data_IF_635301763237
#
_entry.id   IF_635301763237
#
_cell.length_a   1.000
_cell.length_b   1.000
_cell.length_c   1.000
_cell.angle_alpha   90.00
_cell.angle_beta   90.00
_cell.angle_gamma   90.00
#
_symmetry.space_group_name_H-M   'P 1'
#
loop_
_entity.id
_entity.type
_entity.pdbx_description
1 polymer ?
#
# COMPACT_ATOMS: atom_id res chain seq x y z
N UNK A 1 30.97 -5.02 3.62
CA UNK A 1 29.94 -4.61 4.08
C UNK A 1 29.16 -5.67 4.39
N UNK A 2 28.65 -5.89 5.60
CA UNK A 2 27.57 -5.96 6.56
C UNK A 2 26.36 -6.13 5.69
N UNK A 3 25.93 -7.81 5.19
CA UNK A 3 24.96 -7.58 4.30
C UNK A 3 23.28 -7.59 5.00
N UNK A 4 23.74 -7.59 6.55
CA UNK A 4 23.00 -7.97 7.81
C UNK A 4 22.31 -6.33 7.67
N UNK A 5 22.30 -5.42 7.64
CA UNK A 5 21.66 -3.54 7.67
C UNK A 5 22.35 -3.15 6.59
N UNK A 6 21.99 -3.28 5.25
CA UNK A 6 21.64 -2.13 4.39
C UNK A 6 20.30 -2.12 4.59
N UNK A 7 19.99 -0.67 3.77
CA UNK A 7 18.22 0.23 4.01
C UNK A 7 17.37 -1.04 3.05
N UNK A 8 17.82 -1.52 1.80
CA UNK A 8 17.42 -2.71 1.13
C UNK A 8 16.73 -3.64 1.90
N UNK A 9 17.52 -4.25 2.65
CA UNK A 9 17.22 -5.28 3.50
C UNK A 9 16.28 -4.85 4.58
N UNK A 10 16.59 -3.98 5.70
CA UNK A 10 15.48 -3.62 6.39
C UNK A 10 14.02 -3.41 5.55
N UNK A 11 13.89 -2.78 4.31
CA UNK A 11 12.53 -2.69 3.87
C UNK A 11 12.08 -3.50 2.76
N UNK A 12 12.91 -4.28 2.05
CA UNK A 12 12.61 -5.09 1.62
C UNK A 12 13.28 -6.61 1.48
N UNK A 13 14.39 -7.24 1.46
CA UNK A 13 15.22 -8.61 1.54
C UNK A 13 14.67 -9.22 2.28
N UNK A 14 15.01 -8.35 3.69
CA UNK A 14 14.48 -9.22 4.86
C UNK A 14 13.12 -9.81 4.97
N UNK A 15 13.21 -11.69 5.06
CA UNK A 15 12.37 -12.47 5.09
C UNK A 15 10.77 -12.20 5.58
N UNK A 16 10.75 -11.60 6.89
CA UNK A 16 9.82 -10.86 7.24
C UNK A 16 9.03 -9.52 7.19
N UNK A 17 10.00 -8.95 6.25
CA UNK A 17 9.26 -7.44 5.78
C UNK A 17 8.80 -7.73 4.47
N UNK A 18 9.75 -9.26 3.40
CA UNK A 18 9.19 -9.73 2.44
C UNK A 18 8.13 -10.46 2.48
N UNK A 19 8.15 -10.93 3.06
CA UNK A 19 6.65 -11.57 3.51
C UNK A 19 5.24 -10.71 4.01
N UNK A 20 5.41 -9.64 4.81
CA UNK A 20 4.39 -8.37 5.14
C UNK A 20 4.14 -7.62 3.22
N UNK A 21 5.47 -7.30 2.48
CA UNK A 21 5.19 -6.59 1.33
C UNK A 21 4.22 -8.12 0.63
N UNK A 22 4.29 -9.09 0.86
CA UNK A 22 3.32 -10.13 0.00
C UNK A 22 1.89 -10.53 0.33
N UNK A 23 2.24 -9.99 1.16
CA UNK A 23 0.87 -9.61 1.98
C UNK A 23 0.03 -8.38 1.63
N UNK A 24 0.40 -7.90 1.36
CA UNK A 24 -0.31 -6.35 1.03
C UNK A 24 -0.20 -6.39 -0.48
N UNK A 25 0.71 -7.03 -1.13
CA UNK A 25 0.50 -7.00 -2.72
C UNK A 25 -0.67 -8.33 -3.27
N UNK A 26 -1.02 -9.04 -2.21
CA UNK A 26 -1.91 -10.33 -2.55
C UNK A 26 -3.32 -9.41 -2.30
N UNK A 27 -3.53 -8.65 -1.15
CA UNK A 27 -4.95 -7.71 -0.94
C UNK A 27 -4.79 -6.91 -1.98
N UNK A 28 -3.84 -5.76 -2.15
CA UNK A 28 -4.38 -4.64 -3.31
C UNK A 28 -4.85 -5.43 -4.99
N UNK A 29 -3.42 -7.15 -4.76
CA UNK A 29 -4.37 -7.61 -6.32
C UNK A 29 -5.44 -7.95 -6.19
N UNK A 30 -6.48 -8.50 -5.15
CA UNK A 30 -7.99 -8.74 -4.90
C UNK A 30 -8.79 -7.39 -4.95
N UNK A 31 -8.17 -6.08 -4.54
CA UNK A 31 -8.73 -4.88 -4.48
C UNK A 31 -8.99 -4.55 -5.95
N UNK A 32 -7.76 -4.31 -6.75
CA UNK A 32 -7.60 -3.71 -8.02
C UNK A 32 -8.35 -4.94 -8.44
N UNK A 33 -8.27 -6.39 -8.94
CA UNK A 33 -8.73 -7.33 -9.51
C UNK A 33 -7.90 -7.49 -10.55
N UNK A 34 -6.27 -7.33 -10.38
CA UNK A 34 -5.10 -6.59 -11.13
C UNK A 34 -3.76 -7.78 -10.35
N UNK A 35 -3.03 -8.41 -11.22
CA UNK A 35 -2.16 -9.17 -10.47
C UNK A 35 -0.96 -7.88 -10.21
N UNK A 36 -0.83 -7.10 -9.26
CA UNK A 36 -0.07 -6.58 -8.25
C UNK A 36 1.33 -7.51 -8.35
N UNK A 37 2.60 -7.65 -8.85
CA UNK A 37 3.51 -8.26 -8.62
C UNK A 37 4.47 -7.35 -7.65
N UNK A 38 5.10 -8.63 -6.81
CA UNK A 38 5.86 -8.71 -5.50
C UNK A 38 7.18 -8.09 -6.01
N UNK A 39 7.35 -6.92 -6.78
CA UNK A 39 8.44 -5.92 -6.77
C UNK A 39 8.70 -4.88 -6.68
N UNK A 40 10.38 -4.49 -5.99
CA UNK A 40 10.80 -3.36 -5.36
C UNK A 40 10.47 -1.95 -6.47
N UNK A 41 10.63 -1.94 -7.47
CA UNK A 41 10.06 -0.40 -8.57
C UNK A 41 8.55 -0.31 -8.08
N UNK A 42 7.83 -1.12 -8.26
CA UNK A 42 6.31 -0.76 -8.21
C UNK A 42 6.02 -0.56 -6.87
N UNK A 43 6.37 -1.45 -5.93
CA UNK A 43 5.58 -1.13 -4.76
C UNK A 43 6.30 -0.66 -3.58
N UNK A 44 7.74 -0.79 -3.55
CA UNK A 44 9.04 0.53 -3.01
C UNK A 44 9.41 1.71 -3.49
N UNK A 45 9.32 1.77 -4.82
CA UNK A 45 9.72 2.75 -5.63
C UNK A 45 8.10 3.73 -5.96
N UNK A 46 7.43 2.88 -5.96
CA UNK A 46 6.27 3.96 -6.81
C UNK A 46 6.57 3.80 -8.06
N UNK A 47 7.12 3.36 -9.07
CA UNK A 47 7.65 3.32 -10.34
C UNK A 47 6.85 2.68 -10.62
N UNK A 48 5.70 3.01 -11.69
CA UNK A 48 4.84 1.79 -12.42
C UNK A 48 5.57 1.67 -13.80
N UNK A 49 5.50 0.63 -14.27
CA UNK A 49 6.19 0.73 -15.79
C UNK A 49 4.53 0.83 -16.77
N UNK A 50 4.71 -0.04 -17.74
CA UNK A 50 3.78 0.11 -18.16
C UNK A 50 2.99 -1.20 -18.02
N UNK A 51 2.06 -0.32 -16.91
CA UNK A 51 0.81 -1.02 -16.44
C UNK A 51 0.04 -0.55 -17.03
N UNK A 52 -1.38 -1.67 -17.38
CA UNK A 52 -2.20 -1.33 -17.64
C UNK A 52 -3.62 -0.37 -16.66
N UNK A 53 -3.14 -0.14 -15.34
CA UNK A 53 -3.63 0.07 -14.28
C UNK A 53 -4.12 1.96 -14.69
N UNK A 54 -5.43 2.04 -14.59
CA UNK A 54 -6.28 3.36 -14.15
C UNK A 54 -5.27 4.33 -13.69
N UNK A 55 -5.58 5.28 -13.80
CA UNK A 55 -4.66 6.60 -13.20
C UNK A 55 -5.79 6.53 -12.02
N UNK A 56 -6.67 6.24 -11.39
CA UNK A 56 -7.39 5.70 -10.00
C UNK A 56 -6.73 4.90 -8.97
N UNK A 57 -6.90 4.24 -9.93
CA UNK A 57 -5.89 2.68 -9.38
C UNK A 57 -4.51 3.13 -8.69
N UNK A 58 -3.57 3.67 -9.96
CA UNK A 58 -2.72 4.20 -9.08
C UNK A 58 -2.43 4.71 -8.00
N UNK A 59 -2.79 5.62 -7.72
CA UNK A 59 -3.27 6.56 -7.04
C UNK A 59 -3.71 5.84 -5.42
N UNK A 60 -4.65 4.90 -5.89
CA UNK A 60 -4.77 3.96 -4.88
C UNK A 60 -3.37 3.10 -4.39
N UNK A 61 -2.95 2.47 -5.41
CA UNK A 61 -1.50 1.64 -5.10
C UNK A 61 -0.51 2.60 -4.74
N UNK A 62 -0.61 3.72 -4.99
CA UNK A 62 0.75 4.32 -4.20
C UNK A 62 0.08 5.00 -3.26
N UNK A 63 -1.08 5.06 -2.78
CA UNK A 63 -1.46 5.56 -1.13
C UNK A 63 -1.22 4.33 -0.34
N UNK A 64 -1.80 3.09 -0.65
CA UNK A 64 -1.26 1.59 -0.30
C UNK A 64 -0.08 1.20 0.43
N UNK A 65 0.45 1.55 -0.82
CA UNK A 65 2.45 1.07 -0.40
C UNK A 65 2.76 2.53 0.31
N UNK A 66 2.29 3.76 0.16
CA UNK A 66 2.98 4.74 1.26
C UNK A 66 2.86 4.22 2.88
N UNK A 67 1.70 3.32 3.12
CA UNK A 67 0.96 3.68 4.13
C UNK A 67 2.00 2.12 4.75
N UNK A 68 2.32 1.49 3.72
CA UNK A 68 3.23 0.30 3.90
C UNK A 68 4.70 0.58 4.87
N UNK A 69 4.96 1.23 3.35
CA UNK A 69 6.28 2.03 4.22
C UNK A 69 6.85 2.70 5.35
N UNK A 70 5.36 3.77 5.52
CA UNK A 70 5.53 4.34 6.75
C UNK A 70 4.99 3.43 8.09
N UNK A 71 4.25 1.86 7.53
CA UNK A 71 4.58 0.96 8.89
C UNK A 71 5.70 0.36 8.83
N UNK A 72 6.73 0.17 8.25
CA UNK A 72 7.75 -0.31 8.40
C UNK A 72 8.43 0.67 8.96
N UNK A 73 9.00 1.46 8.67
CA UNK A 73 9.32 2.80 9.09
C UNK A 73 9.45 3.16 10.51
N UNK A 74 8.48 3.23 11.22
CA UNK A 74 7.61 3.17 12.31
C UNK A 74 7.86 2.28 13.28
N UNK A 75 7.86 1.00 12.93
CA UNK A 75 8.82 -0.16 13.18
C UNK A 75 10.29 -1.25 12.94
N UNK A 76 10.67 0.19 12.46
CA UNK A 76 11.69 0.14 12.12
C UNK A 76 13.01 -0.66 13.46
N UNK A 77 12.61 -0.19 14.54
CA UNK A 77 13.62 -1.10 15.59
C UNK A 77 13.06 -2.52 15.91
N UNK A 78 11.91 -3.21 15.80
CA UNK A 78 10.95 -3.88 16.28
C UNK A 78 12.11 -5.03 15.61
N UNK A 79 11.85 -5.98 16.24
CA UNK A 79 11.99 -7.65 15.57
C UNK A 79 11.18 -8.39 14.37
N UNK A 80 10.05 -7.87 14.76
CA UNK A 80 8.77 -8.06 13.95
C UNK A 80 8.00 -7.23 12.81
N UNK A 81 8.09 -7.67 11.78
CA UNK A 81 7.65 -7.11 10.65
C UNK A 81 6.21 -6.17 11.36
N UNK A 82 5.35 -5.18 10.67
CA UNK A 82 4.41 -4.72 11.11
C UNK A 82 3.18 -5.42 10.67
N UNK A 83 2.22 -5.77 11.19
CA UNK A 83 0.80 -6.93 10.68
C UNK A 83 0.12 -6.15 9.48
N UNK A 84 -0.64 -7.23 8.63
CA UNK A 84 -1.55 -6.58 7.68
C UNK A 84 -2.73 -5.88 8.31
N UNK A 85 -3.01 -6.10 9.33
CA UNK A 85 -4.11 -5.41 10.20
C UNK A 85 -4.07 -3.76 10.58
N UNK A 86 -2.33 -4.06 10.85
CA UNK A 86 -2.53 -2.64 11.30
C UNK A 86 -2.31 -1.66 9.78
N UNK A 87 -1.58 -1.96 8.68
CA UNK A 87 -1.78 -1.65 7.37
C UNK A 87 -3.18 -1.34 6.96
N UNK A 88 -4.19 -2.17 7.23
CA UNK A 88 -5.54 -1.99 6.58
C UNK A 88 -6.31 -0.74 7.19
N UNK A 89 -6.28 -0.78 8.97
CA UNK A 89 -6.50 -0.05 9.66
C UNK A 89 -5.61 1.31 9.20
N UNK A 90 -4.56 1.52 8.97
CA UNK A 90 -3.70 2.69 8.38
C UNK A 90 -4.22 3.22 6.98
N UNK A 91 -4.64 2.16 6.35
CA UNK A 91 -5.20 2.57 5.00
C UNK A 91 -6.94 3.36 5.21
N UNK A 92 -7.55 2.47 6.27
CA UNK A 92 -8.74 2.88 6.53
C UNK A 92 -9.22 4.55 7.07
N UNK A 93 -8.08 4.61 7.98
CA UNK A 93 -7.85 6.31 8.18
C UNK A 93 -7.37 7.06 6.91
N UNK A 94 -6.58 6.74 5.90
CA UNK A 94 -6.18 7.34 4.82
C UNK A 94 -7.50 7.71 4.00
N UNK A 95 -8.08 6.85 3.89
CA UNK A 95 -9.57 6.61 2.52
C UNK A 95 -10.43 7.51 3.87
N UNK A 96 -10.86 7.48 4.78
CA UNK A 96 -11.66 8.34 5.79
C UNK A 96 -11.20 9.70 6.01
N UNK A 97 -10.11 10.07 5.91
CA UNK A 97 -9.34 11.55 5.83
C UNK A 97 -9.44 12.13 4.48
N UNK A 98 -9.40 11.00 3.27
CA UNK A 98 -9.26 11.58 1.69
C UNK A 98 -11.09 12.17 1.36
N UNK A 99 -11.98 11.22 1.97
CA UNK A 99 -13.18 11.34 1.41
C UNK A 99 -13.69 12.93 2.04
N UNK A 100 -13.04 13.19 3.39
CA UNK A 100 -13.22 14.62 3.70
C UNK A 100 -12.76 15.38 2.90
N UNK A 101 -11.47 15.34 2.37
CA UNK A 101 -10.83 16.15 1.55
C UNK A 101 -11.39 16.70 0.17
N UNK A 102 -11.54 15.63 -0.33
CA UNK A 102 -12.24 15.40 -1.78
C UNK A 102 -13.78 16.04 -1.70
N UNK A 103 -14.80 15.84 -0.50
CA UNK A 103 -16.06 16.27 -0.20
C UNK A 103 -16.02 17.87 -0.06
N UNK A 104 -14.57 18.47 0.80
CA UNK A 104 -14.65 20.06 0.92
C UNK A 104 -14.17 20.50 -0.57
N UNK A 105 -13.54 19.94 -1.41
CA UNK A 105 -13.03 20.19 -2.93
C UNK A 105 -14.26 20.13 -3.97
N UNK A 106 -15.46 19.60 -3.51
CA UNK A 106 -16.66 19.53 -4.04
C UNK A 106 -16.41 18.45 -5.47
N UNK A 107 -16.02 17.43 -4.99
CA UNK A 107 -15.37 16.51 -6.18
C UNK A 107 -15.54 14.81 -5.27
N UNK A 108 -16.60 14.27 -5.15
CA UNK A 108 -16.75 13.48 -4.19
C UNK A 108 -16.75 12.10 -5.33
N UNK A 109 -16.75 11.99 -6.61
CA UNK A 109 -16.81 11.51 -7.46
C UNK A 109 -15.33 10.99 -7.71
N UNK A 110 -14.56 11.49 -7.53
CA UNK A 110 -13.21 11.36 -7.87
C UNK A 110 -12.44 10.03 -6.63
N UNK A 111 -13.17 10.37 -5.11
CA UNK A 111 -13.10 9.77 -4.35
C UNK A 111 -13.86 8.23 -4.31
N UNK A 112 -14.53 8.21 -5.05
CA UNK A 112 -15.08 6.95 -5.30
C UNK A 112 -14.12 6.19 -6.36
N UNK A 113 -14.06 6.51 -7.30
CA UNK A 113 -12.91 6.31 -8.38
C UNK A 113 -11.45 5.62 -7.85
N UNK A 114 -10.87 6.28 -6.90
CA UNK A 114 -9.96 5.69 -6.26
C UNK A 114 -10.43 4.97 -4.97
N UNK A 115 -10.99 5.27 -4.11
CA UNK A 115 -11.28 4.20 -3.07
C UNK A 115 -12.69 3.22 -2.79
N UNK A 116 -13.50 3.49 -4.07
CA UNK A 116 -14.46 2.90 -3.61
C UNK A 116 -14.70 1.30 -3.94
N UNK A 117 -13.14 0.66 -4.39
CA UNK A 117 -13.16 -0.86 -4.52
C UNK A 117 -12.48 -1.16 -3.64
N UNK A 118 -11.66 -0.46 -2.56
CA UNK A 118 -11.11 -0.70 -0.98
C UNK A 118 -12.42 -0.84 -0.03
N UNK A 119 -13.48 0.17 0.04
CA UNK A 119 -14.57 0.49 0.79
C UNK A 119 -15.75 -1.40 0.47
N UNK A 120 -15.92 -1.25 -0.87
CA UNK A 120 -16.37 -2.37 -1.46
C UNK A 120 -16.23 -3.40 -0.65
N UNK A 121 -14.74 -3.57 -0.81
CA UNK A 121 -14.13 -4.92 -0.06
C UNK A 121 -13.61 -5.44 1.42
N UNK A 122 -14.03 -3.83 1.49
CA UNK A 122 -14.13 -4.10 3.48
C UNK A 122 -15.61 -4.58 3.90
N UNK A 123 -16.18 -4.52 3.41
CA UNK A 123 -18.08 -4.92 3.35
C UNK A 123 -18.65 -6.61 3.81
N UNK A 124 -16.93 -6.89 3.36
CA UNK A 124 -17.31 -8.50 2.45
C UNK A 124 -16.71 -9.49 3.80
#
# INVERSE_FOLDING_TARGET
MNPAADFFHMVWTCPTISAYWGAIAHEISGVLQENIEREPLPLLLGIMGDTRLRRSDRAFLGMACLIAKRDIMADWKARCAPTLTKWRRGLDRCAHREKLVYEARGCPNKYDRVWGKWEAAATT
#
